data_IF_030723896062
#
_entry.id   IF_030723896062
#
_cell.length_a   1.000
_cell.length_b   1.000
_cell.length_c   1.000
_cell.angle_alpha   90.00
_cell.angle_beta   90.00
_cell.angle_gamma   90.00
#
_symmetry.space_group_name_H-M   'P 1'
#
loop_
_entity.id
_entity.type
_entity.pdbx_description
1 polymer ?
#
# COMPACT_ATOMS: atom_id res chain seq x y z
N UNK A 1 -16.58 -4.74 -8.37
CA UNK A 1 -15.07 -5.69 -8.77
C UNK A 1 -14.39 -4.59 -8.50
N UNK A 2 -13.16 -5.38 -7.05
CA UNK A 2 -12.07 -3.74 -7.03
C UNK A 2 -11.16 -3.37 -8.26
N UNK A 3 -10.91 -2.01 -8.02
CA UNK A 3 -9.89 -1.58 -9.49
C UNK A 3 -8.42 -1.66 -8.66
N UNK A 4 -7.19 -2.18 -9.49
CA UNK A 4 -5.82 -1.48 -9.11
C UNK A 4 -5.57 -0.40 -9.96
N UNK A 5 -4.36 0.08 -9.47
CA UNK A 5 -4.09 0.51 -10.62
C UNK A 5 -2.28 1.10 -10.08
N UNK A 6 -1.61 0.92 -10.96
CA UNK A 6 0.42 1.87 -11.02
C UNK A 6 0.93 2.45 -11.48
N UNK A 7 1.16 3.34 -11.68
CA UNK A 7 2.47 4.47 -12.31
C UNK A 7 4.01 4.04 -11.56
N UNK A 8 4.74 4.04 -12.71
CA UNK A 8 6.59 4.86 -12.71
C UNK A 8 6.70 4.96 -13.29
N UNK A 9 7.37 6.10 -12.88
CA UNK A 9 8.38 7.32 -14.03
C UNK A 9 9.83 6.72 -14.00
N UNK A 10 10.66 6.49 -14.84
CA UNK A 10 11.79 6.13 -15.28
C UNK A 10 12.87 7.23 -15.54
N UNK A 11 13.83 7.05 -14.46
CA UNK A 11 14.94 7.85 -14.25
C UNK A 11 14.42 10.07 -13.81
N UNK A 12 12.91 9.76 -13.48
CA UNK A 12 12.83 11.10 -12.76
C UNK A 12 11.27 11.45 -12.21
N UNK A 13 11.21 12.69 -11.68
CA UNK A 13 10.29 12.58 -10.47
C UNK A 13 8.38 13.30 -11.66
N UNK A 14 7.84 12.66 -10.76
CA UNK A 14 5.94 13.07 -11.21
C UNK A 14 5.05 13.65 -9.99
N UNK A 15 3.97 14.74 -10.55
CA UNK A 15 3.14 14.49 -9.52
C UNK A 15 1.93 13.34 -9.60
N UNK A 16 3.25 11.93 -8.75
CA UNK A 16 2.34 10.77 -9.16
C UNK A 16 0.67 11.03 -8.01
N UNK A 17 1.19 11.23 -6.93
CA UNK A 17 -0.03 11.78 -6.09
C UNK A 17 -1.71 12.02 -7.19
N UNK A 18 -1.41 13.73 -8.29
CA UNK A 18 -2.41 13.44 -8.94
C UNK A 18 -2.90 12.30 -10.36
N UNK A 19 -1.39 12.01 -10.89
CA UNK A 19 -1.42 10.72 -11.55
C UNK A 19 -2.45 9.88 -11.14
N UNK A 20 -2.49 8.86 -9.91
CA UNK A 20 -2.54 8.06 -9.05
C UNK A 20 -4.38 8.51 -8.42
N UNK A 21 -4.49 9.49 -8.35
CA UNK A 21 -5.83 10.04 -8.01
C UNK A 21 -7.05 10.00 -9.52
N UNK A 22 -5.98 10.34 -10.32
CA UNK A 22 -6.80 10.73 -11.55
C UNK A 22 -7.18 9.10 -12.29
N UNK A 23 -6.17 8.64 -11.90
CA UNK A 23 -6.42 6.68 -12.32
C UNK A 23 -7.51 5.97 -11.20
N UNK A 24 -6.98 6.07 -10.37
CA UNK A 24 -7.98 5.63 -9.44
C UNK A 24 -9.75 6.14 -9.26
N UNK A 25 -9.74 7.54 -9.86
CA UNK A 25 -10.76 8.18 -10.15
C UNK A 25 -11.61 7.53 -10.84
N UNK A 26 -11.25 7.23 -11.92
CA UNK A 26 -11.70 6.13 -12.98
C UNK A 26 -12.06 5.19 -13.00
N UNK A 27 -11.68 4.62 -12.14
CA UNK A 27 -11.88 3.47 -11.20
C UNK A 27 -12.90 3.11 -10.38
N UNK A 28 -13.66 4.45 -10.10
CA UNK A 28 -14.26 4.61 -9.36
C UNK A 28 -15.88 3.68 -9.16
N UNK A 29 -16.48 3.33 -10.51
CA UNK A 29 -17.05 2.09 -10.50
C UNK A 29 -16.67 0.91 -10.07
N UNK A 30 -15.77 0.79 -10.08
CA UNK A 30 -15.40 -0.73 -9.41
C UNK A 30 -15.34 -0.71 -8.71
N UNK A 31 -15.00 0.06 -7.26
CA UNK A 31 -15.60 -0.01 -6.06
C UNK A 31 -15.49 1.81 -4.98
N UNK A 32 -16.49 1.91 -5.05
CA UNK A 32 -16.67 3.41 -4.08
C UNK A 32 -16.48 3.46 -2.52
N UNK A 33 -16.37 2.20 -1.96
CA UNK A 33 -16.08 2.59 -1.34
C UNK A 33 -15.23 2.82 0.17
N UNK A 34 -13.52 2.39 -0.37
CA UNK A 34 -12.82 3.14 -0.06
C UNK A 34 -11.83 2.94 -1.14
N UNK A 35 -10.85 3.97 -0.82
CA UNK A 35 -9.67 4.42 -1.64
C UNK A 35 -8.63 4.05 -1.30
N UNK A 36 -7.52 3.72 -1.51
CA UNK A 36 -5.79 3.87 -1.25
C UNK A 36 -4.64 3.90 -2.36
N UNK A 37 -3.70 4.57 -1.54
CA UNK A 37 -2.96 4.96 -2.19
C UNK A 37 -1.50 4.21 -1.59
N UNK A 38 -0.44 4.00 -1.99
CA UNK A 38 1.41 3.53 -1.95
C UNK A 38 1.87 4.63 -2.63
N UNK A 39 2.35 5.89 -2.42
CA UNK A 39 3.02 6.81 -2.92
C UNK A 39 4.63 6.67 -2.60
N UNK A 40 5.59 6.87 -4.01
CA UNK A 40 6.52 6.74 -3.27
C UNK A 40 7.49 7.83 -3.49
N UNK A 41 7.85 8.34 -2.51
CA UNK A 41 8.41 9.66 -2.77
C UNK A 41 10.50 9.86 -2.74
N UNK A 42 11.25 11.03 -1.87
CA UNK A 42 12.45 10.75 -1.99
C UNK A 42 13.05 10.15 -0.58
N UNK A 43 13.53 8.93 -1.04
CA UNK A 43 14.24 8.17 0.76
C UNK A 43 15.63 9.44 1.29
N UNK A 44 14.72 9.88 2.02
CA UNK A 44 16.19 10.36 2.89
C UNK A 44 16.71 9.62 3.76
N UNK A 45 18.03 9.26 3.77
CA UNK A 45 18.72 8.16 4.47
C UNK A 45 18.99 9.19 6.20
N UNK A 46 18.41 7.72 7.03
CA UNK A 46 18.22 7.78 8.38
C UNK A 46 16.92 8.67 8.90
N UNK A 47 16.20 8.90 7.65
CA UNK A 47 14.80 9.37 7.73
C UNK A 47 13.55 8.05 7.50
N UNK A 48 12.63 8.74 8.13
CA UNK A 48 11.30 7.74 7.75
C UNK A 48 9.90 8.45 7.90
N UNK A 49 9.02 7.86 7.51
CA UNK A 49 7.68 8.35 6.86
C UNK A 49 6.51 7.15 7.81
N UNK A 50 6.47 7.32 8.93
CA UNK A 50 5.39 6.35 9.46
C UNK A 50 4.14 7.38 9.40
N UNK A 51 3.23 6.18 8.72
CA UNK A 51 1.76 6.60 8.74
C UNK A 51 1.10 5.46 9.67
N UNK A 52 0.17 6.34 10.37
CA UNK A 52 -0.76 5.23 11.37
C UNK A 52 -2.24 6.09 11.50
N UNK A 53 -3.26 5.06 12.21
CA UNK A 53 -4.56 4.98 12.56
C UNK A 53 -4.46 4.91 13.87
N UNK A 54 -5.13 5.94 14.88
CA UNK A 54 -4.91 5.50 16.25
C UNK A 54 -6.77 4.82 16.55
N UNK A 55 -7.66 4.83 15.31
CA UNK A 55 -9.21 4.47 15.57
C UNK A 55 -10.00 3.69 14.30
N UNK A 56 -10.69 3.50 14.33
CA UNK A 56 -11.82 3.41 13.13
C UNK A 56 -12.33 4.48 13.20
N UNK A 57 -12.70 4.94 11.49
CA UNK A 57 -13.70 5.51 11.27
C UNK A 57 -15.13 5.90 12.21
N UNK A 58 -15.44 5.00 12.61
CA UNK A 58 -16.96 4.25 12.63
C UNK A 58 -17.03 4.36 14.29
N UNK A 59 -15.38 4.01 15.06
CA UNK A 59 -15.41 4.97 16.67
C UNK A 59 -15.51 6.33 16.94
N UNK A 60 -15.13 7.34 15.87
CA UNK A 60 -15.44 8.44 15.80
C UNK A 60 -16.90 8.97 16.18
N UNK A 61 -18.30 8.44 15.81
CA UNK A 61 -19.12 8.59 16.36
C UNK A 61 -19.64 8.81 17.87
N UNK A 62 -19.08 7.42 18.44
CA UNK A 62 -18.79 7.24 20.01
C UNK A 62 -18.54 8.27 21.22
N UNK A 63 -18.74 9.56 20.72
CA UNK A 63 -19.10 11.15 21.50
C UNK A 63 -17.61 11.45 22.12
N UNK A 64 -18.06 12.00 23.11
CA UNK A 64 -16.81 12.87 23.63
C UNK A 64 -15.34 12.16 24.19
N UNK A 65 -15.62 10.90 25.08
CA UNK A 65 -14.85 10.23 25.51
C UNK A 65 -13.78 9.32 24.44
N UNK A 66 -13.51 9.40 23.09
CA UNK A 66 -13.12 8.97 22.06
C UNK A 66 -11.79 9.94 21.73
N UNK A 67 -12.11 11.14 21.97
CA UNK A 67 -10.99 12.02 21.65
C UNK A 67 -10.07 12.13 22.68
N UNK A 68 -10.22 11.87 24.22
CA UNK A 68 -9.40 11.59 25.43
C UNK A 68 -8.58 10.66 25.14
N UNK A 69 -9.46 9.59 24.65
CA UNK A 69 -8.53 8.14 24.16
C UNK A 69 -7.27 8.40 23.15
N UNK A 70 -7.75 8.96 22.28
CA UNK A 70 -7.09 9.09 21.17
C UNK A 70 -5.79 9.93 21.81
N UNK A 71 -5.88 10.79 22.39
CA UNK A 71 -4.90 11.33 22.80
C UNK A 71 -4.13 10.93 23.98
N UNK A 72 -4.51 9.76 24.43
CA UNK A 72 -3.84 9.00 25.37
C UNK A 72 -3.03 7.77 24.48
N UNK A 73 -4.05 7.66 23.69
CA UNK A 73 -2.79 6.75 22.15
C UNK A 73 -1.97 7.55 21.58
N UNK A 74 -2.13 8.48 20.83
CA UNK A 74 -0.60 9.64 21.23
C UNK A 74 -0.10 9.86 21.81
N UNK A 75 0.34 10.55 22.95
CA UNK A 75 0.74 10.14 24.26
C UNK A 75 1.80 8.71 24.36
N UNK A 76 1.41 7.65 24.15
CA UNK A 76 1.70 5.99 24.34
C UNK A 76 2.71 6.03 23.70
N UNK A 77 2.15 6.42 22.11
CA UNK A 77 3.20 5.79 20.61
C UNK A 77 4.38 7.31 20.77
N UNK A 78 4.32 8.82 21.39
CA UNK A 78 5.32 8.90 21.29
C UNK A 78 6.42 8.72 22.20
N UNK A 79 5.68 8.39 23.35
CA UNK A 79 6.57 7.91 24.48
C UNK A 79 7.37 6.33 24.17
N UNK A 80 6.75 5.63 23.14
CA UNK A 80 7.35 4.46 23.03
C UNK A 80 8.63 4.93 21.58
N UNK A 81 8.23 6.00 21.08
CA UNK A 81 9.02 6.07 19.75
C UNK A 81 10.38 6.90 20.65
N UNK A 82 10.34 7.62 21.60
CA UNK A 82 11.14 8.21 22.11
C UNK A 82 12.66 7.25 23.11
N UNK A 83 11.02 6.02 23.78
CA UNK A 83 12.08 4.79 24.41
C UNK A 83 13.18 4.50 23.12
N UNK A 84 12.64 4.42 22.11
CA UNK A 84 13.47 3.69 21.54
C UNK A 84 14.71 4.41 20.80
N UNK A 85 14.37 5.99 21.15
CA UNK A 85 15.61 6.61 20.63
C UNK A 85 15.52 7.80 19.02
N UNK A 86 13.95 7.23 18.85
CA UNK A 86 13.24 7.84 17.08
C UNK A 86 13.49 9.42 17.79
N UNK A 87 13.98 10.49 16.60
CA UNK A 87 13.31 11.96 17.07
C UNK A 87 13.04 12.24 15.88
N UNK A 88 11.88 12.97 16.46
CA UNK A 88 10.51 12.64 15.73
C UNK A 88 10.79 14.33 15.20
N UNK A 89 10.68 14.83 14.00
CA UNK A 89 11.31 15.96 13.24
C UNK A 89 10.20 16.44 12.84
N UNK A 90 8.61 15.97 12.60
CA UNK A 90 7.35 16.08 12.19
C UNK A 90 6.04 15.42 12.59
N UNK A 91 5.25 15.96 13.21
CA UNK A 91 3.69 15.39 13.68
C UNK A 91 2.78 16.10 12.85
N UNK A 92 2.17 15.09 12.25
CA UNK A 92 0.77 15.88 11.35
C UNK A 92 -0.62 15.06 11.96
N UNK A 93 -1.59 15.81 12.16
CA UNK A 93 -3.24 14.88 12.70
C UNK A 93 -3.54 15.23 11.11
N UNK A 94 -3.42 14.44 9.89
CA UNK A 94 -4.09 14.60 8.90
C UNK A 94 -5.98 14.51 8.90
N UNK A 95 -5.60 13.67 9.73
CA UNK A 95 -7.07 13.34 10.08
C UNK A 95 -7.59 13.01 12.22
N UNK A 96 -8.62 13.02 12.51
CA UNK A 96 -8.52 12.65 14.22
C UNK A 96 -8.47 11.67 14.30
N UNK A 97 -7.82 10.15 13.14
CA UNK A 97 -7.83 9.26 14.00
C UNK A 97 -6.25 8.84 12.93
N UNK A 98 -6.28 10.08 11.70
CA UNK A 98 -4.99 9.26 11.03
C UNK A 98 -3.64 10.41 10.90
N UNK A 99 -2.63 9.92 11.59
CA UNK A 99 -1.40 10.50 11.65
C UNK A 99 -0.33 10.30 10.92
N UNK A 100 0.59 11.08 10.38
CA UNK A 100 2.46 11.31 10.05
C UNK A 100 3.09 11.80 10.84
N UNK A 101 3.74 10.83 10.86
CA UNK A 101 5.21 11.53 11.70
C UNK A 101 6.16 11.30 10.30
N UNK A 102 6.91 12.03 11.12
CA UNK A 102 8.35 12.15 9.82
C UNK A 102 9.63 11.89 10.92
N UNK A 103 10.35 11.14 10.81
CA UNK A 103 11.24 10.37 12.28
C UNK A 103 12.84 10.30 11.52
N UNK A 104 14.04 10.65 12.41
CA UNK A 104 14.86 9.89 12.32
C UNK A 104 15.33 9.09 13.55
N UNK A 105 15.93 7.74 12.83
CA UNK A 105 15.63 6.10 13.51
C UNK A 105 17.37 5.82 13.19
N UNK A 106 18.25 5.53 14.02
CA UNK A 106 19.80 4.11 13.79
C UNK A 106 19.19 3.21 14.58
N UNK A 107 17.67 2.88 14.88
CA UNK A 107 18.15 1.22 15.81
C UNK A 107 17.02 0.28 15.00
N UNK A 108 16.93 -0.64 15.71
CA UNK A 108 15.82 -1.55 14.90
C UNK A 108 14.41 -0.90 14.99
N UNK A 109 14.35 -1.18 13.18
CA UNK A 109 12.39 -0.16 13.51
C UNK A 109 11.42 -1.35 13.48
N UNK A 110 12.14 -2.27 13.80
CA UNK A 110 11.26 -3.93 13.85
C UNK A 110 10.56 -3.68 14.94
N UNK A 111 11.28 -3.46 15.76
CA UNK A 111 10.99 -3.97 17.24
C UNK A 111 10.38 -2.40 17.98
N UNK A 112 10.24 -0.97 17.67
CA UNK A 112 9.99 0.16 17.56
C UNK A 112 8.55 -0.35 17.00
N UNK A 113 8.57 -0.80 16.18
CA UNK A 113 6.83 -1.08 14.95
C UNK A 113 6.10 -1.85 15.79
N UNK A 114 6.96 -3.13 16.45
CA UNK A 114 6.14 -3.91 17.29
C UNK A 114 5.75 -2.99 18.11
N UNK A 115 6.24 -2.71 19.53
CA UNK A 115 6.21 -2.28 20.57
C UNK A 115 4.66 -1.00 20.37
N UNK A 116 4.93 -0.32 19.14
CA UNK A 116 3.80 0.93 18.71
C UNK A 116 2.34 -0.15 18.81
N UNK A 117 2.56 -1.36 17.86
CA UNK A 117 1.50 -2.07 17.15
C UNK A 117 1.17 -2.85 19.09
N UNK A 118 1.38 -2.71 19.79
CA UNK A 118 0.94 -3.40 20.90
C UNK A 118 0.18 -2.21 21.93
N UNK A 119 -0.02 -1.00 21.26
CA UNK A 119 -1.00 0.05 22.30
C UNK A 119 -2.44 -0.06 21.13
N UNK A 120 -3.49 -0.64 22.24
CA UNK A 120 -4.51 -0.70 21.52
C UNK A 120 -5.45 -0.11 21.01
N UNK A 121 -6.05 -0.41 20.02
CA UNK A 121 -6.51 0.76 18.38
C UNK A 121 -5.68 1.94 17.47
N UNK A 122 -3.88 1.05 17.88
CA UNK A 122 -2.85 1.65 17.26
C UNK A 122 -3.04 0.83 16.12
N UNK A 123 -2.57 1.29 14.59
CA UNK A 123 -2.04 0.22 13.32
C UNK A 123 -1.05 0.97 12.74
N UNK A 124 -0.56 0.62 12.38
CA UNK A 124 1.27 1.24 11.19
C UNK A 124 0.62 0.98 9.92
N UNK A 125 -0.08 1.83 9.34
CA UNK A 125 -0.34 1.66 7.71
C UNK A 125 0.80 1.70 7.28
N UNK A 126 2.43 2.16 7.58
CA UNK A 126 3.44 2.04 6.90
C UNK A 126 4.41 2.61 7.39
N UNK A 127 5.70 2.18 7.79
CA UNK A 127 7.20 2.60 7.91
C UNK A 127 7.94 2.65 7.07
N UNK A 128 8.29 3.79 6.50
CA UNK A 128 9.76 3.32 4.84
C UNK A 128 9.81 4.73 5.19
N UNK A 129 11.18 4.74 4.11
CA UNK A 129 11.93 5.99 3.57
C UNK A 129 11.55 6.43 3.04
N UNK A 130 10.81 6.02 2.07
CA UNK A 130 10.21 6.53 0.87
C UNK A 130 8.18 6.73 0.68
N UNK A 131 8.37 5.31 1.10
CA UNK A 131 6.85 4.54 0.93
C UNK A 131 5.78 5.52 2.21
N UNK A 132 5.06 5.95 1.65
CA UNK A 132 3.54 6.54 2.48
C UNK A 132 2.27 5.71 1.60
N UNK A 133 1.56 5.10 3.22
CA UNK A 133 0.28 4.27 2.40
C UNK A 133 -0.68 5.10 3.06
N UNK A 134 -1.36 5.44 2.28
CA UNK A 134 -2.93 6.24 2.47
C UNK A 134 -4.26 5.56 2.35
N UNK A 135 -4.69 5.14 3.23
CA UNK A 135 -6.45 4.10 3.14
C UNK A 135 -7.10 5.04 3.68
N UNK A 136 -8.23 5.25 3.35
CA UNK A 136 -9.44 5.69 4.06
C UNK A 136 -11.18 5.39 3.00
N UNK A 137 -12.01 5.68 3.56
CA UNK A 137 -13.28 5.57 3.50
C UNK A 137 -13.63 6.66 2.32
N UNK A 138 -14.37 6.62 1.09
CA UNK A 138 -14.64 7.32 0.17
C UNK A 138 -13.85 7.25 -1.24
N UNK A 139 -14.29 7.93 -2.14
CA UNK A 139 -13.19 7.89 -3.35
C UNK A 139 -12.23 8.47 -3.80
N UNK A 140 -11.25 8.15 -4.48
CA UNK A 140 -10.28 8.75 -5.08
C UNK A 140 -9.99 10.34 -4.46
N UNK A 141 -11.02 10.96 -4.97
CA UNK A 141 -10.46 12.45 -5.30
C UNK A 141 -10.64 12.96 -4.04
N UNK A 142 -11.74 12.24 -2.83
CA UNK A 142 -11.94 12.87 -1.87
C UNK A 142 -10.87 12.80 -0.46
N UNK A 143 -10.08 11.67 -0.65
CA UNK A 143 -9.17 10.79 0.15
C UNK A 143 -7.82 11.59 -0.73
N UNK A 144 -7.75 11.77 -1.72
CA UNK A 144 -6.55 12.89 -2.14
C UNK A 144 -6.19 14.09 -1.65
N UNK A 145 -7.59 14.78 -1.62
CA UNK A 145 -7.94 16.06 -0.90
C UNK A 145 -7.73 16.05 0.90
N UNK A 146 -8.15 15.02 1.05
CA UNK A 146 -8.09 14.71 2.68
C UNK A 146 -6.42 14.69 2.70
N UNK A 147 -5.60 14.20 2.24
CA UNK A 147 -4.29 13.49 2.51
C UNK A 147 -3.28 14.15 1.69
N UNK A 148 -3.77 15.39 1.17
CA UNK A 148 -2.89 16.63 0.17
C UNK A 148 -1.92 15.72 -0.69
N UNK A 149 -2.98 14.98 -1.39
CA UNK A 149 -2.06 13.91 -2.51
C UNK A 149 -2.16 14.89 -4.05
N UNK A 150 -3.05 15.89 -4.04
CA UNK A 150 -2.79 16.81 -5.22
C UNK A 150 -1.16 17.19 -5.49
N UNK A 151 -0.22 17.71 -4.55
CA UNK A 151 1.02 17.71 -5.06
C UNK A 151 1.76 16.89 -4.46
N UNK A 152 2.12 15.50 -4.57
CA UNK A 152 2.79 14.98 -3.89
C UNK A 152 3.46 14.55 -5.13
N UNK A 153 4.80 14.73 -5.09
CA UNK A 153 6.51 14.21 -5.74
C UNK A 153 6.80 13.44 -5.71
N UNK A 154 6.77 11.87 -6.69
CA UNK A 154 7.58 11.13 -6.35
C UNK A 154 7.69 10.22 -7.33
N UNK A 155 8.24 8.98 -7.45
CA UNK A 155 8.82 8.42 -8.76
C UNK A 155 7.83 7.31 -9.03
N UNK A 156 7.03 7.06 -7.95
CA UNK A 156 6.08 5.35 -8.90
C UNK A 156 5.05 5.56 -7.47
N UNK A 157 3.58 4.89 -7.77
CA UNK A 157 2.85 4.14 -6.63
C UNK A 157 2.10 3.48 -7.14
N UNK A 158 0.98 2.68 -6.46
CA UNK A 158 0.47 2.18 -6.65
C UNK A 158 -1.26 2.07 -5.68
N UNK A 159 -2.47 2.09 -5.79
CA UNK A 159 -3.60 2.08 -5.44
C UNK A 159 -4.28 1.06 -6.03
N UNK A 160 -5.93 1.09 -5.00
CA UNK A 160 -7.26 0.78 -5.11
C UNK A 160 -7.95 1.13 -4.97
N UNK A 161 -9.33 0.78 -5.59
CA UNK A 161 -10.11 1.05 -5.64
C UNK A 161 -11.49 -0.07 -5.08
N UNK A 162 -11.95 -0.05 -3.71
CA UNK A 162 -12.63 -1.50 -2.98
C UNK A 162 -13.79 -1.42 -2.93
N UNK A 163 -14.26 -2.33 -3.56
CA UNK A 163 -16.26 -2.40 -3.43
C UNK A 163 -16.32 -3.39 -2.26
N UNK A 164 -16.86 -3.49 -1.20
CA UNK A 164 -17.59 -4.12 0.26
C UNK A 164 -18.43 -4.81 -0.43
N UNK A 165 -18.66 -6.36 -0.81
CA UNK A 165 -19.60 -7.04 -1.85
C UNK A 165 -20.03 -7.36 -0.53
N UNK A 166 -19.55 -8.44 0.37
CA UNK A 166 -19.69 -8.96 1.91
C UNK A 166 -19.05 -8.69 3.29
N UNK A 167 -18.40 -7.19 3.65
CA UNK A 167 -17.77 -6.92 4.67
C UNK A 167 -17.71 -6.09 5.13
N UNK A 168 -17.79 -5.48 6.51
CA UNK A 168 -17.74 -4.12 6.84
C UNK A 168 -17.35 -3.21 5.92
N UNK A 169 -17.42 -2.20 5.58
CA UNK A 169 -16.65 -1.08 5.01
C UNK A 169 -15.49 -0.60 6.20
N UNK A 170 -14.30 -1.10 6.11
CA UNK A 170 -13.92 -0.37 7.11
C UNK A 170 -12.15 -0.40 6.76
N UNK A 171 -11.17 0.69 6.94
CA UNK A 171 -9.80 1.17 6.85
C UNK A 171 -9.12 -0.11 6.54
N UNK A 172 -9.51 -0.68 7.52
CA UNK A 172 -8.13 -2.01 7.65
C UNK A 172 -8.18 -2.98 6.64
N UNK A 173 -9.30 -3.42 6.18
CA UNK A 173 -9.71 -4.31 5.17
C UNK A 173 -9.13 -3.55 3.46
N UNK A 174 -8.73 -2.11 3.61
CA UNK A 174 -8.47 -1.00 2.50
C UNK A 174 -6.88 -1.75 2.68
N UNK A 175 -7.14 -1.95 0.88
CA UNK A 175 -6.14 -2.04 0.05
C UNK A 175 -5.28 -0.38 0.36
N UNK A 176 -4.10 -0.27 -0.10
CA UNK A 176 -2.88 -1.52 -0.09
C UNK A 176 -2.38 -1.48 1.21
N UNK A 177 -1.78 -3.07 0.97
CA UNK A 177 -1.25 -3.70 2.20
C UNK A 177 0.24 -3.43 2.52
N UNK A 178 0.69 -2.64 3.41
CA UNK A 178 2.56 -2.73 4.04
C UNK A 178 3.32 -4.45 4.35
N UNK A 179 3.75 -4.64 3.97
CA UNK A 179 4.71 -5.92 4.50
C UNK A 179 5.35 -5.46 5.86
N UNK A 180 4.63 -5.45 7.17
CA UNK A 180 5.02 -5.54 8.28
C UNK A 180 6.12 -6.45 8.46
N UNK A 181 7.31 -5.88 9.33
CA UNK A 181 7.87 -4.60 9.54
C UNK A 181 8.41 -3.83 8.54
N UNK A 182 8.34 -4.79 7.23
CA UNK A 182 9.66 -4.17 6.30
C UNK A 182 9.15 -2.96 5.40
N UNK A 183 10.76 -1.90 5.17
CA UNK A 183 10.41 -0.86 5.01
C UNK A 183 9.57 -1.41 3.49
N UNK A 184 9.17 0.06 2.85
CA UNK A 184 9.16 0.84 1.56
C UNK A 184 8.48 -0.52 0.85
N UNK A 185 7.96 -1.77 1.31
CA UNK A 185 7.44 -2.78 0.19
C UNK A 185 5.73 -2.59 0.67
N UNK A 186 4.70 -2.91 -0.73
CA UNK A 186 3.65 -2.82 -0.50
C UNK A 186 3.03 -2.91 -1.82
N UNK A 187 1.95 -3.55 -1.63
CA UNK A 187 0.94 -4.67 -2.57
C UNK A 187 -0.41 -3.73 -2.80
N UNK A 188 -1.05 -4.27 -3.67
CA UNK A 188 -2.54 -4.11 -4.10
C UNK A 188 -2.78 -5.30 -5.16
N UNK A 189 -4.23 -5.70 -4.77
CA UNK A 189 -4.21 -6.78 -4.83
C UNK A 189 -5.96 -7.06 -6.15
N UNK A 190 -5.74 -7.65 -6.77
CA UNK A 190 -7.38 -8.00 -7.34
C UNK A 190 -7.61 -9.26 -7.55
N UNK A 191 -8.48 -9.90 -6.91
CA UNK A 191 -8.02 -11.62 -6.73
C UNK A 191 -8.70 -12.36 -5.60
N UNK A 192 -8.55 -13.98 -5.43
CA UNK A 192 -8.78 -13.72 -4.21
C UNK A 192 -7.60 -15.49 -4.08
N UNK A 193 -7.21 -15.59 -2.76
CA UNK A 193 -6.44 -16.83 -2.48
C UNK A 193 -6.54 -18.35 -2.19
N UNK A 194 -6.71 -19.05 -2.87
CA UNK A 194 -7.45 -19.91 -2.16
C UNK A 194 -6.64 -21.02 -1.15
N UNK A 195 -5.03 -20.76 -0.66
CA UNK A 195 -4.43 -21.69 -0.37
C UNK A 195 -3.85 -20.46 1.25
N UNK A 196 -4.43 -19.42 1.08
CA UNK A 196 -3.96 -18.30 1.86
C UNK A 196 -3.91 -18.99 3.57
N UNK A 197 -4.70 -20.09 3.94
CA UNK A 197 -4.19 -20.01 5.34
C UNK A 197 -3.05 -21.35 5.54
N UNK A 198 -2.64 -21.83 4.76
CA UNK A 198 -1.62 -23.05 4.08
C UNK A 198 -0.31 -22.07 4.29
N UNK A 199 -0.53 -21.07 3.71
CA UNK A 199 0.74 -20.07 2.71
C UNK A 199 0.95 -19.04 4.54
N UNK A 200 0.13 -18.97 4.82
CA UNK A 200 0.14 -17.76 6.03
C UNK A 200 0.82 -18.68 7.27
N UNK A 201 0.73 -19.75 7.43
CA UNK A 201 0.73 -20.66 8.49
C UNK A 201 2.39 -21.06 8.66
N UNK A 202 3.08 -21.28 6.62
CA UNK A 202 3.89 -21.22 7.03
C UNK A 202 5.07 -20.02 6.94
N UNK A 203 4.66 -18.69 6.55
CA UNK A 203 4.97 -17.46 7.00
C UNK A 203 4.99 -17.21 7.97
N UNK A 204 4.44 -17.51 9.06
CA UNK A 204 4.47 -17.66 10.71
C UNK A 204 5.18 -18.45 11.50
N UNK A 205 5.30 -19.53 10.28
CA UNK A 205 6.67 -20.60 10.77
C UNK A 205 7.80 -20.26 10.63
N UNK A 206 8.05 -19.04 9.60
CA UNK A 206 9.27 -18.10 9.19
C UNK A 206 9.63 -17.06 10.06
N UNK A 207 8.39 -16.53 10.51
CA UNK A 207 8.77 -15.56 11.91
C UNK A 207 8.12 -14.40 12.04
N UNK A 208 7.43 -14.39 10.94
CA UNK A 208 6.26 -13.07 10.05
C UNK A 208 4.88 -13.13 10.84
N UNK A 209 4.89 -11.80 10.81
CA UNK A 209 3.34 -11.31 11.67
C UNK A 209 2.71 -11.29 10.78
N UNK A 210 1.15 -11.03 10.39
CA UNK A 210 0.06 -11.04 10.09
C UNK A 210 -0.80 -10.00 11.07
N UNK A 211 -1.06 -8.66 10.23
CA UNK A 211 -2.31 -7.38 11.00
C UNK A 211 -3.45 -7.91 10.70
N UNK A 212 -3.71 -8.68 9.49
CA UNK A 212 -5.01 -8.93 9.03
C UNK A 212 -5.24 -10.48 8.52
N UNK A 213 -6.45 -10.40 8.69
CA UNK A 213 -6.86 -11.78 7.78
C UNK A 213 -7.50 -11.83 6.59
N UNK A 214 -6.94 -10.58 6.25
CA UNK A 214 -7.22 -10.20 4.33
C UNK A 214 -5.66 -11.63 3.97
N UNK A 215 -6.37 -11.91 2.91
CA UNK A 215 -5.35 -12.69 1.96
C UNK A 215 -4.30 -11.80 1.06
N UNK A 216 -4.84 -10.67 0.81
CA UNK A 216 -3.98 -9.85 -0.10
C UNK A 216 -2.80 -9.87 1.05
N UNK A 217 -2.64 -9.47 2.22
CA UNK A 217 -1.11 -9.32 2.98
C UNK A 217 -0.60 -10.11 2.57
N UNK A 218 -0.55 -11.27 2.11
CA UNK A 218 0.37 -12.18 2.45
C UNK A 218 1.08 -12.16 1.07
N UNK A 219 0.32 -11.80 0.55
CA UNK A 219 1.50 -11.22 -1.28
C UNK A 219 2.65 -10.64 -0.52
N UNK A 220 2.20 -9.36 0.55
CA UNK A 220 3.06 -8.29 0.99
C UNK A 220 3.96 -9.05 1.55
N UNK A 221 3.86 -9.93 3.05
CA UNK A 221 4.65 -10.44 3.42
C UNK A 221 5.53 -12.00 2.80
N UNK A 222 4.85 -12.15 1.62
CA UNK A 222 5.74 -13.26 1.00
C UNK A 222 7.13 -12.51 0.30
N UNK A 223 6.54 -11.50 -0.94
CA UNK A 223 7.27 -10.99 -1.31
C UNK A 223 8.64 -9.78 -0.59
N UNK A 224 8.06 -9.56 0.69
CA UNK A 224 9.32 -8.98 1.28
C UNK A 224 9.85 -9.88 2.22
N UNK A 225 9.73 -11.05 2.98
CA UNK A 225 10.59 -12.35 3.09
C UNK A 225 11.57 -12.71 2.05
N UNK A 226 11.05 -12.74 0.53
CA UNK A 226 11.95 -13.35 0.01
C UNK A 226 13.06 -11.93 -0.46
N UNK A 227 12.82 -10.60 -0.78
CA UNK A 227 13.24 -9.50 -0.66
C UNK A 227 14.59 -9.46 -0.03
N UNK A 228 14.35 -9.85 1.54
CA UNK A 228 15.11 -10.02 2.79
C UNK A 228 16.14 -11.22 2.59
N UNK A 229 15.56 -11.99 2.25
CA UNK A 229 16.74 -13.16 1.44
C UNK A 229 17.85 -13.07 0.82
N UNK A 230 17.22 -11.73 0.12
CA UNK A 230 18.24 -11.39 -1.36
C UNK A 230 17.91 -12.02 -2.69
N UNK A 231 16.14 -12.89 -2.70
CA UNK A 231 15.86 -12.99 -3.86
C UNK A 231 15.06 -11.47 -5.06
N UNK A 232 15.66 -11.82 -6.12
CA UNK A 232 15.53 -10.41 -6.83
C UNK A 232 13.53 -10.30 -6.62
N UNK A 233 12.88 -9.09 -6.95
CA UNK A 233 11.52 -8.69 -7.39
C UNK A 233 11.01 -9.37 -7.83
N UNK A 234 11.23 -10.04 -9.07
CA UNK A 234 10.99 -10.65 -10.32
C UNK A 234 10.53 -11.89 -10.00
N UNK A 235 11.74 -12.41 -9.29
CA UNK A 235 12.01 -13.78 -8.85
C UNK A 235 10.86 -14.54 -7.63
N UNK A 236 10.73 -13.67 -7.15
CA UNK A 236 9.69 -13.22 -5.73
C UNK A 236 8.88 -13.52 -6.46
N UNK A 237 8.12 -12.83 -7.70
CA UNK A 237 6.87 -12.68 -8.19
C UNK A 237 6.92 -13.81 -9.17
N UNK A 238 7.51 -14.57 -9.93
CA UNK A 238 7.37 -15.68 -10.27
C UNK A 238 6.98 -17.16 -9.54
N UNK A 239 7.99 -16.96 -8.56
CA UNK A 239 7.55 -18.17 -7.56
C UNK A 239 6.33 -17.75 -6.66
N UNK A 240 5.77 -16.74 -6.63
CA UNK A 240 4.44 -16.19 -5.91
C UNK A 240 3.05 -16.90 -7.20
N UNK A 241 3.45 -17.41 -8.59
CA UNK A 241 3.09 -18.04 -9.66
C UNK A 241 2.41 -19.22 -9.27
N UNK A 242 3.41 -20.24 -8.73
CA UNK A 242 4.09 -21.36 -8.66
C UNK A 242 3.42 -22.14 -7.58
N UNK A 243 3.74 -21.10 -6.39
CA UNK A 243 3.08 -21.25 -5.01
C UNK A 243 1.99 -20.72 -4.29
N UNK A 244 1.40 -19.93 -4.53
CA UNK A 244 0.16 -19.39 -4.11
C UNK A 244 -1.15 -19.90 -4.75
N UNK A 245 -1.65 -20.50 -4.61
CA UNK A 245 -3.37 -20.80 -5.79
C UNK A 245 -4.02 -19.85 -5.22
N UNK A 246 -5.04 -19.68 -5.94
CA UNK A 246 -5.86 -18.41 -6.77
C UNK A 246 -6.35 -17.83 -7.90
N UNK A 247 -7.55 -17.01 -7.79
CA UNK A 247 -7.11 -15.96 -9.16
C UNK A 247 -6.92 -14.40 -8.56
N UNK A 248 -6.19 -14.61 -9.20
CA UNK A 248 -5.30 -12.90 -8.88
C UNK A 248 -4.66 -12.53 -10.02
N UNK A 249 -4.72 -10.72 -9.85
CA UNK A 249 -3.51 -10.14 -10.48
C UNK A 249 -3.44 -8.96 -9.22
N UNK A 250 -2.07 -8.81 -9.18
CA UNK A 250 -1.40 -8.21 -7.79
C UNK A 250 -0.04 -6.53 -8.43
N UNK A 251 0.21 -5.35 -7.88
CA UNK A 251 1.11 -5.10 -8.15
C UNK A 251 1.85 -4.55 -6.77
N UNK A 252 2.99 -4.83 -6.62
CA UNK A 252 4.09 -4.41 -5.90
C UNK A 252 4.87 -3.41 -6.17
N UNK A 253 4.87 -2.20 -5.09
CA UNK A 253 5.93 -1.48 -4.71
C UNK A 253 7.02 -2.22 -4.13
N UNK A 254 8.38 -1.59 -3.97
CA UNK A 254 9.54 -1.91 -3.12
C UNK A 254 9.74 -0.34 -3.13
N UNK A 255 11.36 0.11 -2.66
CA UNK A 255 11.91 1.52 -2.48
C UNK A 255 12.14 2.46 -4.08
N UNK A 256 12.37 1.59 -4.91
CA UNK A 256 12.87 1.77 -6.65
C UNK A 256 12.43 1.14 -7.52
N UNK A 257 11.37 -0.01 -7.08
CA UNK A 257 10.89 -0.72 -8.44
C UNK A 257 9.07 -0.91 -7.94
N UNK A 258 8.28 -1.13 -9.05
CA UNK A 258 7.22 -1.26 -9.60
C UNK A 258 7.15 -2.73 -10.41
N UNK A 259 6.56 -3.66 -9.45
CA UNK A 259 6.18 -5.42 -10.13
C UNK A 259 4.99 -5.48 -10.32
N UNK A 260 4.78 -6.33 -11.05
CA UNK A 260 2.99 -7.01 -11.51
C UNK A 260 3.44 -8.21 -11.19
N UNK A 261 2.41 -9.22 -11.43
CA UNK A 261 2.11 -10.48 -11.55
C UNK A 261 0.52 -10.85 -11.81
N UNK A 262 0.47 -11.86 -12.50
CA UNK A 262 -0.96 -12.18 -13.09
C UNK A 262 -0.72 -13.67 -12.93
N UNK A 263 -1.55 -14.36 -12.07
CA UNK A 263 -2.06 -16.18 -12.07
C UNK A 263 -2.27 -16.51 -13.47
N UNK A 264 -2.34 -17.97 -13.29
CA UNK A 264 -2.13 -19.01 -14.41
C UNK A 264 -3.71 -18.69 -15.09
N UNK A 265 -4.64 -18.58 -14.10
CA UNK A 265 -6.12 -18.41 -14.99
C UNK A 265 -6.14 -16.83 -15.65
N UNK A 266 -5.10 -16.25 -15.23
CA UNK A 266 -5.47 -15.17 -15.99
C UNK A 266 -7.39 -14.52 -15.99
N UNK A 267 -7.56 -14.07 -14.65
CA UNK A 267 -9.25 -14.05 -15.23
C UNK A 267 -9.69 -12.36 -14.41
N UNK A 268 -8.92 -12.25 -13.81
CA UNK A 268 -8.30 -10.72 -13.76
C UNK A 268 -8.05 -10.09 -14.66
N UNK A 269 -8.54 -8.65 -14.97
CA UNK A 269 -8.04 -7.77 -15.83
C UNK A 269 -6.92 -6.90 -15.17
N UNK A 270 -5.83 -6.80 -16.55
CA UNK A 270 -4.99 -6.09 -16.18
C UNK A 270 -4.73 -5.20 -17.75
N UNK A 271 -4.57 -3.87 -17.43
CA UNK A 271 -4.17 -3.05 -19.21
C UNK A 271 -2.89 -2.57 -18.52
N UNK A 272 -1.83 -2.78 -19.72
CA UNK A 272 -0.40 -2.66 -19.68
C UNK A 272 -0.43 -1.28 -20.62
N UNK A 273 0.78 -0.27 -20.20
CA UNK A 273 0.85 0.91 -21.01
C UNK A 273 2.43 0.83 -20.98
N UNK A 274 3.30 1.23 -21.80
CA UNK A 274 4.92 0.43 -21.45
C UNK A 274 5.43 1.66 -22.43
N UNK A 275 6.24 2.67 -22.24
CA UNK A 275 6.63 3.72 -22.66
C UNK A 275 8.41 3.88 -22.09
N UNK A 276 9.40 4.17 -22.99
CA UNK A 276 10.59 4.69 -22.61
C UNK A 276 10.65 5.52 -20.92
N UNK A 277 9.61 6.04 -20.73
CA UNK A 277 9.57 7.06 -19.68
C UNK A 277 8.55 6.30 -18.78
N UNK A 278 7.87 6.00 -18.63
CA UNK A 278 6.39 5.95 -17.95
C UNK A 278 6.17 4.62 -18.44
N UNK A 279 5.76 3.72 -16.96
CA UNK A 279 4.80 2.33 -16.92
C UNK A 279 3.85 2.57 -16.38
N UNK A 280 2.77 2.43 -17.07
CA UNK A 280 1.14 2.69 -16.15
C UNK A 280 0.47 1.60 -16.72
N UNK A 281 -0.22 0.91 -15.40
CA UNK A 281 -0.89 -0.30 -15.77
C UNK A 281 -2.25 -0.26 -14.57
N UNK A 282 -3.74 -0.81 -15.08
CA UNK A 282 -4.41 -0.37 -14.49
C UNK A 282 -5.70 -1.78 -14.81
N UNK A 283 -6.74 -1.70 -13.76
CA UNK A 283 -7.50 -2.62 -14.33
C UNK A 283 -7.92 -2.52 -15.61
N UNK A 284 -8.38 -1.14 -15.73
CA UNK A 284 -9.10 -0.20 -17.03
C UNK A 284 -8.37 0.53 -17.89
N UNK A 285 -8.99 0.27 -19.02
CA UNK A 285 -7.79 1.25 -19.86
C UNK A 285 -8.32 2.85 -19.67
N UNK A 286 -9.03 3.25 -19.19
CA UNK A 286 -10.32 4.57 -19.31
C UNK A 286 -9.09 5.01 -17.83
N UNK A 287 -8.22 4.55 -16.98
CA UNK A 287 -7.75 5.05 -15.63
C UNK A 287 -6.52 5.33 -16.58
N UNK A 288 -5.63 4.72 -17.60
CA UNK A 288 -4.56 5.06 -17.87
C UNK A 288 -4.89 6.20 -19.12
N UNK A 289 -5.72 6.37 -19.72
CA UNK A 289 -6.22 7.52 -20.74
C UNK A 289 -6.47 9.22 -20.28
N UNK A 290 -6.32 8.61 -18.36
CA UNK A 290 -6.81 10.21 -17.59
C UNK A 290 -5.28 10.81 -17.51
N UNK A 291 -4.29 9.93 -17.81
CA UNK A 291 -2.44 10.45 -17.34
C UNK A 291 -2.18 10.82 -19.04
N UNK A 292 -2.78 10.00 -20.16
CA UNK A 292 -2.35 10.13 -21.51
C UNK A 292 -3.44 10.57 -22.46
N UNK A 293 -3.37 11.82 -22.52
CA UNK A 293 -4.46 12.41 -23.18
C UNK A 293 -4.33 12.13 -25.08
N UNK A 294 -3.36 11.64 -25.20
CA UNK A 294 -2.68 11.25 -26.68
C UNK A 294 -3.23 9.44 -26.86
N UNK A 295 -3.40 9.16 -28.06
CA UNK A 295 -3.28 7.62 -28.66
C UNK A 295 -2.00 7.06 -28.02
N UNK A 296 -2.75 5.91 -27.44
CA UNK A 296 -1.55 5.01 -26.48
C UNK A 296 -2.04 3.36 -27.31
N UNK A 297 -0.99 2.81 -26.99
CA UNK A 297 -1.47 1.55 -27.27
C UNK A 297 -1.18 0.52 -26.09
N UNK A 298 -1.95 -0.47 -25.92
CA UNK A 298 -1.93 -1.44 -24.39
C UNK A 298 -2.13 -2.40 -24.95
N UNK A 299 -1.55 -3.12 -23.68
CA UNK A 299 -2.31 -4.63 -23.58
C UNK A 299 -2.73 -5.42 -22.59
N UNK A 300 -3.47 -6.57 -22.56
CA UNK A 300 -3.39 -7.38 -21.46
C UNK A 300 -2.44 -8.03 -20.72
N UNK A 301 -1.40 -8.62 -20.11
CA UNK A 301 -0.88 -9.08 -20.06
C UNK A 301 -1.06 -10.82 -20.28
N UNK A 302 -0.30 -11.35 -20.31
CA UNK A 302 -0.71 -13.12 -20.71
C UNK A 302 -0.41 -13.89 -19.28
N UNK A 303 -1.53 -14.67 -19.07
CA UNK A 303 -1.03 -16.06 -18.20
C UNK A 303 -0.07 -15.72 -17.51
N UNK A 304 0.42 -16.02 -16.32
CA UNK A 304 2.02 -16.26 -15.81
C UNK A 304 2.93 -15.31 -15.80
N UNK A 305 2.00 -14.34 -16.50
CA UNK A 305 3.08 -12.97 -16.47
C UNK A 305 3.77 -12.55 -15.33
N UNK A 306 4.77 -12.05 -15.79
CA UNK A 306 5.20 -11.29 -14.35
C UNK A 306 6.48 -10.07 -15.30
N UNK A 307 6.55 -9.10 -14.69
CA UNK A 307 7.19 -7.77 -14.97
C UNK A 307 7.70 -6.86 -13.67
N UNK A 308 9.14 -6.47 -14.00
CA UNK A 308 9.46 -5.66 -13.13
C UNK A 308 9.90 -4.49 -13.55
N UNK A 309 9.37 -3.09 -13.55
CA UNK A 309 10.15 -1.71 -13.79
C UNK A 309 11.45 -1.38 -12.67
N UNK A 310 11.80 -0.68 -12.69
CA UNK A 310 12.71 0.10 -12.00
C UNK A 310 12.46 2.18 -12.55
N UNK A 311 12.13 2.37 -11.37
CA UNK A 311 12.46 4.08 -11.27
C UNK A 311 13.59 5.18 -11.59
#
# INVERSE_FOLDING_TARGET
MCGIAGIIHKGHRANVGAEMTSMLQALKHRGPDSTGYAVYGDPVEGAYVMRLKIAEAEDMELGRSIHDRLEERIEAVDAILASHGAEVNVKERVRPYALRYVLNHDGDTGDMAEHIEETEGVEILSLGNGLELIKDLGDAGSVAEAYGLGDFEGTHGIGHTRMATESDVDIKSAHPYWAFPYNDVSVVHNGQITNYWIMRREMERKGHRFMSDCDSELLAVYTAHHLANGVPLEESLRRSIDEIDGVFTYLVCTRDQLGMAKDTMAAKPLVLYESDDLIAMASEEVAIRTIFPEEIDTHDPYDEEVRVWQA
#
